data_IF_395130746275
#
_entry.id   IF_395130746275
#
_cell.length_a   1.000
_cell.length_b   1.000
_cell.length_c   1.000
_cell.angle_alpha   90.00
_cell.angle_beta   90.00
_cell.angle_gamma   90.00
#
_symmetry.space_group_name_H-M   'P 1'
#
loop_
_entity.id
_entity.type
_entity.pdbx_description
1 polymer ?
#
# COMPACT_ATOMS: atom_id res chain seq x y z
N UNK A 1 14.78 1.00 11.15
CA UNK A 1 13.36 0.48 11.25
C UNK A 1 12.63 -0.17 10.35
N UNK A 2 13.25 0.74 9.05
CA UNK A 2 12.04 -0.07 7.82
C UNK A 2 12.22 -1.34 7.27
N UNK A 3 13.48 -2.12 7.14
CA UNK A 3 14.28 -3.13 7.27
C UNK A 3 13.80 -4.69 8.06
N UNK A 4 12.77 -4.23 9.19
CA UNK A 4 12.51 -5.19 9.73
C UNK A 4 10.83 -5.35 9.41
N UNK A 5 10.45 -4.03 8.56
CA UNK A 5 9.26 -4.36 8.00
C UNK A 5 9.20 -5.15 6.85
N UNK A 6 8.00 -6.22 6.45
CA UNK A 6 7.93 -7.35 5.76
C UNK A 6 6.47 -6.75 4.82
N UNK A 7 6.42 -6.80 3.95
CA UNK A 7 4.57 -6.48 2.94
C UNK A 7 4.12 -7.77 3.22
N UNK A 8 3.11 -8.20 3.58
CA UNK A 8 2.51 -9.38 3.24
C UNK A 8 1.30 -9.75 2.68
N UNK A 9 1.38 -9.93 1.65
CA UNK A 9 -0.18 -10.16 0.37
C UNK A 9 -0.40 -11.51 0.27
N UNK A 10 -1.74 -11.51 -0.04
CA UNK A 10 -1.74 -13.21 -0.86
C UNK A 10 -2.92 -12.77 -1.79
N UNK A 11 -2.69 -13.28 -3.46
CA UNK A 11 -3.60 -12.86 -4.38
C UNK A 11 -4.31 -14.49 -4.71
N UNK A 12 -5.62 -14.45 -4.98
CA UNK A 12 -6.43 -15.08 -5.10
C UNK A 12 -6.70 -15.47 -6.58
N UNK A 13 -6.62 -16.88 -7.11
CA UNK A 13 -6.54 -17.23 -8.69
C UNK A 13 -7.69 -18.33 -8.62
N UNK A 14 -9.36 -17.67 -8.81
CA UNK A 14 -10.01 -18.87 -9.87
C UNK A 14 -9.52 -19.42 -10.91
N UNK A 15 -10.07 -21.23 -10.09
CA UNK A 15 -9.58 -21.80 -11.44
C UNK A 15 -10.55 -22.56 -12.34
N UNK A 16 -10.97 -22.47 -13.46
CA UNK A 16 -11.87 -23.19 -14.37
C UNK A 16 -12.05 -24.42 -14.10
N UNK A 17 -13.05 -25.45 -13.93
CA UNK A 17 -12.82 -26.66 -13.77
C UNK A 17 -12.00 -27.62 -14.39
N UNK A 18 -11.76 -27.44 -15.79
CA UNK A 18 -11.17 -27.96 -16.74
C UNK A 18 -9.71 -27.66 -16.75
N UNK A 19 -9.11 -26.70 -15.66
CA UNK A 19 -7.83 -26.65 -15.51
C UNK A 19 -7.34 -27.56 -14.53
N UNK A 20 -6.27 -27.81 -14.86
CA UNK A 20 -4.89 -29.17 -14.04
C UNK A 20 -4.21 -27.91 -12.88
N UNK A 21 -4.96 -28.03 -11.61
CA UNK A 21 -3.92 -27.27 -10.69
C UNK A 21 -2.51 -27.55 -10.82
N UNK A 22 -2.24 -28.87 -11.00
CA UNK A 22 -0.93 -28.87 -10.98
C UNK A 22 -0.09 -28.79 -11.61
N UNK A 23 -0.24 -28.72 -13.13
CA UNK A 23 -0.13 -28.14 -14.02
C UNK A 23 0.40 -26.54 -14.16
N UNK A 24 -0.41 -25.95 -13.42
CA UNK A 24 -0.79 -24.31 -13.13
C UNK A 24 0.60 -24.12 -12.02
N UNK A 25 0.58 -24.71 -11.33
CA UNK A 25 1.08 -24.51 -10.18
C UNK A 25 2.98 -24.85 -10.33
N UNK A 26 3.15 -25.81 -11.44
CA UNK A 26 4.84 -26.25 -12.31
C UNK A 26 4.35 -24.57 -12.84
N UNK A 27 3.37 -24.95 -14.13
CA UNK A 27 4.18 -22.92 -14.59
C UNK A 27 4.60 -21.60 -13.83
N UNK A 28 3.08 -21.73 -12.97
CA UNK A 28 3.76 -20.65 -11.42
C UNK A 28 5.09 -20.42 -11.37
N UNK A 29 5.48 -21.98 -10.79
CA UNK A 29 7.27 -22.25 -10.54
C UNK A 29 8.37 -21.47 -11.48
N UNK A 30 7.89 -22.34 -12.48
CA UNK A 30 8.70 -21.37 -13.85
C UNK A 30 8.56 -19.88 -14.20
N UNK A 31 7.58 -19.55 -14.38
CA UNK A 31 7.25 -17.97 -14.04
C UNK A 31 7.74 -17.47 -12.75
N UNK A 32 7.98 -18.23 -11.85
CA UNK A 32 8.64 -17.34 -10.36
C UNK A 32 9.90 -17.62 -11.08
N UNK A 33 10.87 -18.35 -11.30
CA UNK A 33 12.15 -19.00 -12.28
C UNK A 33 12.61 -17.47 -12.96
N UNK A 34 11.39 -17.63 -13.74
CA UNK A 34 11.85 -16.81 -14.81
C UNK A 34 11.84 -15.30 -13.99
N UNK A 35 11.28 -14.55 -13.29
CA UNK A 35 10.91 -13.61 -12.48
C UNK A 35 12.39 -13.25 -11.82
N UNK A 36 12.83 -13.90 -10.70
CA UNK A 36 14.03 -14.17 -10.19
C UNK A 36 14.94 -14.43 -11.34
N UNK A 37 15.44 -14.64 -12.41
CA UNK A 37 16.52 -14.39 -13.14
C UNK A 37 16.29 -13.09 -13.96
N UNK A 38 15.65 -12.32 -13.40
CA UNK A 38 15.17 -11.03 -14.08
C UNK A 38 15.27 -10.13 -12.53
N UNK A 39 15.25 -10.38 -12.17
CA UNK A 39 15.54 -9.64 -10.54
C UNK A 39 16.01 -10.35 -9.33
N UNK A 40 17.60 -11.16 -9.62
CA UNK A 40 18.04 -11.82 -8.78
C UNK A 40 18.17 -11.60 -7.53
N UNK A 41 18.47 -9.93 -6.66
CA UNK A 41 18.36 -9.27 -5.65
C UNK A 41 17.29 -9.78 -4.73
N UNK A 42 16.18 -10.40 -5.05
CA UNK A 42 14.75 -10.92 -4.69
C UNK A 42 14.88 -12.03 -4.20
N UNK A 43 16.02 -12.84 -4.41
CA UNK A 43 16.96 -14.34 -3.80
C UNK A 43 17.72 -13.82 -2.62
N UNK A 44 18.10 -13.13 -2.48
CA UNK A 44 18.98 -12.85 -1.70
C UNK A 44 18.79 -12.19 -0.30
N UNK A 45 19.75 -12.29 0.92
CA UNK A 45 19.40 -12.61 2.05
C UNK A 45 19.49 -10.57 2.62
N UNK A 46 18.72 -9.77 3.43
CA UNK A 46 19.52 -8.60 3.35
C UNK A 46 20.34 -8.13 4.45
N UNK A 47 21.60 -7.29 4.13
CA UNK A 47 22.73 -7.36 5.52
C UNK A 47 23.22 -6.39 5.34
N UNK A 48 23.90 -5.73 6.48
CA UNK A 48 24.34 -4.35 6.59
C UNK A 48 26.04 -4.95 5.78
N UNK A 49 26.30 -4.02 5.22
CA UNK A 49 28.04 -4.63 4.17
C UNK A 49 28.73 -3.66 5.59
N UNK A 50 30.12 -3.90 5.52
CA UNK A 50 31.16 -3.02 6.25
C UNK A 50 31.02 -1.65 6.78
N UNK A 51 30.74 -0.85 5.32
CA UNK A 51 30.01 0.34 5.39
C UNK A 51 29.11 0.70 6.13
N UNK A 52 28.12 0.13 6.86
CA UNK A 52 26.87 0.38 7.36
C UNK A 52 25.75 0.82 6.28
N UNK A 53 26.32 -0.09 5.31
CA UNK A 53 24.78 -0.02 4.23
C UNK A 53 24.51 -1.66 4.28
N UNK A 54 23.04 -1.32 3.98
CA UNK A 54 21.79 -2.31 3.83
C UNK A 54 22.01 -2.84 2.38
N UNK A 55 22.57 -4.14 1.87
CA UNK A 55 22.38 -4.77 0.70
C UNK A 55 22.18 -6.14 0.61
N UNK A 56 21.23 -6.30 -0.52
CA UNK A 56 20.65 -8.03 -0.86
C UNK A 56 22.27 -8.46 -1.29
N UNK A 57 22.59 -9.43 -0.43
CA UNK A 57 23.53 -10.24 -0.78
C UNK A 57 23.14 -11.52 -1.64
N UNK A 58 23.50 -12.17 -2.78
CA UNK A 58 23.22 -13.18 -3.41
C UNK A 58 24.69 -13.62 -3.91
N UNK A 59 24.88 -14.70 -4.16
CA UNK A 59 25.54 -16.08 -4.46
C UNK A 59 24.51 -16.76 -5.77
N UNK A 60 25.56 -17.11 -6.71
CA UNK A 60 25.04 -17.85 -7.79
C UNK A 60 24.60 -18.98 -7.55
N UNK A 61 23.70 -19.87 -6.40
CA UNK A 61 23.52 -20.37 -5.95
C UNK A 61 22.01 -19.90 -5.34
N UNK A 62 22.01 -18.31 -4.88
CA UNK A 62 20.79 -18.05 -4.03
C UNK A 62 19.29 -17.96 -5.14
N UNK A 63 18.89 -19.23 -4.70
CA UNK A 63 17.27 -19.27 -5.51
C UNK A 63 16.28 -18.69 -4.49
N UNK A 64 15.20 -18.24 -4.77
CA UNK A 64 14.23 -17.46 -4.07
C UNK A 64 13.32 -18.54 -3.59
N UNK A 65 12.85 -18.58 -2.38
CA UNK A 65 12.56 -19.99 -1.59
C UNK A 65 10.60 -19.77 -1.87
N UNK A 66 10.63 -20.86 -2.17
CA UNK A 66 9.68 -21.24 -2.73
C UNK A 66 8.42 -22.48 -2.46
N UNK A 67 7.83 -22.29 -1.85
CA UNK A 67 6.59 -23.39 -0.47
C UNK A 67 5.68 -23.53 -1.42
N UNK A 68 5.28 -24.68 -2.26
CA UNK A 68 3.97 -25.49 -2.40
C UNK A 68 3.54 -26.17 -1.52
N UNK A 69 2.42 -25.38 -1.39
CA UNK A 69 1.44 -26.03 -0.05
C UNK A 69 -0.03 -26.79 -0.60
N UNK A 70 -0.79 -27.63 -0.14
CA UNK A 70 -1.77 -28.72 -1.06
C UNK A 70 -2.92 -28.45 0.16
N UNK A 71 -3.73 -28.01 0.21
CA UNK A 71 -4.89 -27.66 1.14
C UNK A 71 -5.46 -28.87 1.01
N UNK A 72 -5.93 -29.58 2.24
CA UNK A 72 -7.21 -30.47 2.03
C UNK A 72 -8.09 -29.39 2.65
N UNK A 73 -9.27 -30.25 2.12
CA UNK A 73 -10.54 -30.04 2.66
C UNK A 73 -11.09 -29.72 4.00
N UNK A 74 -10.56 -30.28 4.90
CA UNK A 74 -10.64 -30.21 6.33
C UNK A 74 -9.30 -29.21 6.79
N UNK A 75 -8.67 -28.36 6.21
CA UNK A 75 -7.54 -27.74 6.39
C UNK A 75 -8.35 -26.63 5.70
N UNK A 76 -8.96 -26.12 4.56
CA UNK A 76 -9.03 -24.68 4.02
C UNK A 76 -10.49 -24.83 3.34
N UNK A 77 -11.14 -23.69 3.46
CA UNK A 77 -12.89 -23.50 2.69
C UNK A 77 -12.03 -23.37 1.26
N UNK A 78 -13.08 -23.94 0.35
CA UNK A 78 -13.09 -24.03 -0.91
C UNK A 78 -12.97 -22.61 -1.70
N UNK A 79 -12.52 -22.29 -3.02
CA UNK A 79 -12.48 -21.06 -3.27
C UNK A 79 -13.68 -19.90 -3.94
N UNK A 80 -14.76 -20.99 -3.69
CA UNK A 80 -15.88 -21.02 -3.79
C UNK A 80 -16.51 -20.06 -2.59
N UNK A 81 -15.98 -20.60 -1.14
CA UNK A 81 -16.93 -20.37 -0.01
C UNK A 81 -16.02 -19.05 0.31
N UNK A 82 -14.86 -18.71 -0.15
CA UNK A 82 -13.89 -17.89 0.01
C UNK A 82 -14.23 -16.80 -0.91
N UNK A 83 -14.87 -17.03 -2.15
CA UNK A 83 -15.11 -16.09 -2.72
C UNK A 83 -16.30 -15.58 -2.80
N UNK A 84 -17.63 -15.96 -1.90
CA UNK A 84 -18.39 -15.88 -1.11
C UNK A 84 -18.60 -14.79 -0.33
N UNK A 85 -17.67 -14.88 0.35
CA UNK A 85 -17.16 -14.25 2.21
C UNK A 85 -16.23 -13.11 1.16
N UNK A 86 -15.97 -12.86 0.19
CA UNK A 86 -15.29 -11.36 -0.88
C UNK A 86 -13.91 -11.77 -0.07
N UNK A 87 -13.57 -12.91 -0.04
CA UNK A 87 -11.86 -13.10 0.80
C UNK A 87 -11.71 -12.27 1.91
N UNK A 88 -12.39 -11.99 3.21
CA UNK A 88 -12.70 -11.01 4.46
C UNK A 88 -11.39 -11.08 4.70
N UNK A 89 -11.31 -10.15 5.19
CA UNK A 89 -10.02 -9.39 6.11
C UNK A 89 -9.86 -10.29 7.38
N UNK A 90 -10.94 -10.68 8.23
CA UNK A 90 -11.46 -11.75 9.19
C UNK A 90 -10.42 -13.41 8.60
N UNK A 91 -10.20 -13.77 7.41
CA UNK A 91 -9.57 -14.85 7.20
C UNK A 91 -8.19 -14.89 7.86
N UNK A 92 -7.91 -15.91 8.29
CA UNK A 92 -6.67 -16.09 8.92
C UNK A 92 -5.31 -16.21 7.32
N UNK A 93 -4.83 -15.28 6.87
CA UNK A 93 -4.10 -14.70 5.86
C UNK A 93 -2.50 -15.54 6.00
N UNK A 94 -2.44 -15.93 6.99
CA UNK A 94 -0.98 -16.51 7.27
C UNK A 94 -1.02 -18.03 7.15
N UNK A 95 -1.86 -18.69 6.75
CA UNK A 95 -1.90 -20.00 6.34
C UNK A 95 -1.26 -20.03 4.68
N UNK A 96 -1.71 -18.73 4.18
CA UNK A 96 -1.21 -18.74 2.88
C UNK A 96 -0.15 -17.75 2.35
N UNK A 97 0.39 -17.90 3.42
CA UNK A 97 2.09 -16.86 3.46
C UNK A 97 2.93 -17.70 3.66
N UNK A 98 4.08 -17.52 3.13
CA UNK A 98 5.52 -18.33 3.63
C UNK A 98 5.52 -17.97 5.10
N UNK A 99 6.52 -19.08 5.54
CA UNK A 99 6.45 -19.04 7.13
C UNK A 99 7.70 -17.98 7.72
N UNK A 100 7.50 -17.14 8.81
CA UNK A 100 8.34 -16.29 9.27
C UNK A 100 9.65 -16.47 9.65
N UNK A 101 11.04 -15.76 8.48
CA UNK A 101 12.05 -16.00 8.67
C UNK A 101 12.60 -16.18 9.90
N UNK A 102 13.67 -17.02 10.05
CA UNK A 102 14.39 -17.29 11.57
C UNK A 102 15.49 -16.89 11.45
N UNK A 103 16.26 -15.87 12.17
CA UNK A 103 17.69 -15.52 12.22
C UNK A 103 18.11 -14.94 10.24
N UNK A 104 17.35 -15.10 9.71
CA UNK A 104 17.66 -14.39 8.22
C UNK A 104 16.63 -12.94 7.94
N UNK A 105 17.15 -12.97 6.92
CA UNK A 105 16.42 -11.36 6.12
C UNK A 105 16.28 -11.45 5.06
N UNK A 106 15.46 -12.87 4.45
CA UNK A 106 15.57 -12.39 2.85
C UNK A 106 14.70 -11.52 2.22
N UNK A 107 15.29 -10.99 1.09
CA UNK A 107 14.29 -10.01 0.01
C UNK A 107 12.88 -10.41 -0.10
N UNK A 108 12.59 -11.82 -0.60
CA UNK A 108 11.34 -11.94 -0.68
C UNK A 108 11.74 -13.67 -0.19
N UNK A 109 10.20 -14.17 0.23
CA UNK A 109 9.74 -15.32 -0.02
C UNK A 109 8.20 -15.48 -0.40
N UNK A 110 8.01 -16.58 -0.86
CA UNK A 110 6.91 -16.91 -2.04
C UNK A 110 6.31 -18.53 -1.28
N UNK A 111 4.48 -18.54 -1.23
CA UNK A 111 4.03 -19.82 -1.38
C UNK A 111 3.33 -20.03 -1.93
N UNK A 112 2.84 -21.07 -2.84
CA UNK A 112 2.17 -21.10 -4.03
C UNK A 112 0.78 -21.95 -2.74
N UNK A 113 0.44 -21.75 -2.78
CA UNK A 113 -1.37 -23.06 -2.08
C UNK A 113 -2.39 -23.66 -3.23
N UNK A 114 -2.23 -24.49 -3.68
CA UNK A 114 -3.44 -25.43 -4.17
C UNK A 114 -4.47 -25.42 -3.17
N UNK A 115 -5.86 -25.12 -3.76
CA UNK A 115 -7.14 -25.04 -2.93
C UNK A 115 -8.30 -25.61 -4.12
N UNK A 116 -9.58 -26.19 -3.43
CA UNK A 116 -10.59 -26.72 -4.19
C UNK A 116 -10.94 -25.69 -4.96
N UNK A 117 -10.57 -25.42 -6.32
CA UNK A 117 -11.12 -24.65 -7.02
C UNK A 117 -10.89 -23.49 -7.71
N UNK A 118 -9.14 -23.37 -6.67
CA UNK A 118 -8.69 -22.45 -7.04
C UNK A 118 -6.81 -22.63 -6.38
N UNK A 119 -6.59 -21.16 -6.71
CA UNK A 119 -5.04 -21.42 -6.18
C UNK A 119 -4.59 -19.60 -5.75
N UNK A 120 -3.21 -20.04 -4.75
CA UNK A 120 -3.08 -18.92 -4.15
C UNK A 120 -1.58 -18.64 -4.21
N UNK A 121 -1.26 -17.17 -4.43
CA UNK A 121 0.10 -16.67 -4.45
C UNK A 121 0.47 -15.95 -2.88
N UNK A 122 0.81 -16.81 -1.98
CA UNK A 122 1.11 -15.86 -0.80
C UNK A 122 2.72 -14.96 -1.04
N UNK A 123 2.71 -13.87 -0.36
CA UNK A 123 4.09 -13.28 -0.87
C UNK A 123 4.47 -12.37 0.55
N UNK A 124 5.71 -12.79 0.94
CA UNK A 124 6.20 -11.72 2.19
C UNK A 124 7.94 -10.83 1.18
N UNK A 125 7.69 -9.89 1.15
CA UNK A 125 8.54 -8.60 0.81
C UNK A 125 8.71 -7.95 1.62
N UNK A 126 10.65 -7.80 1.85
CA UNK A 126 11.20 -6.94 2.71
C UNK A 126 10.80 -5.79 2.46
N UNK A 127 10.33 -4.84 3.29
CA UNK A 127 9.83 -3.26 2.44
C UNK A 127 11.29 -2.93 2.24
N UNK A 128 12.37 -2.90 2.49
CA UNK A 128 13.36 -2.33 2.28
C UNK A 128 14.51 -2.99 1.17
N UNK A 129 13.44 -3.79 0.73
CA UNK A 129 14.33 -4.43 -1.31
C UNK A 129 13.12 -3.71 -2.22
N UNK A 130 11.74 -3.32 -1.55
CA UNK A 130 10.88 -2.65 -2.99
C UNK A 130 9.75 -1.72 -2.09
N UNK A 131 8.88 -0.81 -3.02
CA UNK A 131 7.68 -0.37 -2.53
C UNK A 131 6.28 -1.55 -3.16
N UNK A 132 5.37 -0.71 -3.07
CA UNK A 132 4.33 -1.56 -4.08
C UNK A 132 4.43 -1.26 -5.78
N UNK A 133 5.06 -0.18 -6.24
CA UNK A 133 5.48 -0.36 -7.72
C UNK A 133 6.10 -1.48 -8.01
N UNK A 134 7.39 -1.59 -7.30
CA UNK A 134 8.51 -2.77 -6.98
C UNK A 134 7.76 -4.44 -7.03
N UNK A 135 6.88 -4.47 -6.28
CA UNK A 135 6.11 -5.75 -6.05
C UNK A 135 5.28 -5.99 -6.83
N UNK A 136 3.99 -5.05 -7.64
CA UNK A 136 3.65 -4.92 -8.65
C UNK A 136 4.15 -5.55 -9.92
N UNK A 137 5.52 -5.15 -10.18
CA UNK A 137 6.36 -5.02 -10.76
C UNK A 137 6.37 -6.61 -11.36
N UNK A 138 7.15 -7.07 -10.19
CA UNK A 138 7.28 -8.49 -9.16
C UNK A 138 6.24 -9.43 -10.27
N UNK A 139 4.93 -9.04 -9.55
CA UNK A 139 3.92 -10.02 -9.55
C UNK A 139 3.59 -10.15 -11.18
N UNK A 140 3.42 -9.17 -11.48
CA UNK A 140 2.91 -8.69 -13.14
C UNK A 140 4.18 -9.93 -13.85
N UNK A 141 5.36 -9.62 -13.63
CA UNK A 141 6.46 -10.46 -14.21
C UNK A 141 6.64 -11.72 -14.35
N UNK A 142 6.02 -12.58 -12.98
CA UNK A 142 5.51 -13.65 -12.44
C UNK A 142 4.38 -14.45 -13.37
N UNK A 143 3.21 -13.62 -13.37
CA UNK A 143 2.27 -14.06 -13.86
C UNK A 143 2.45 -13.89 -15.35
N UNK A 144 2.70 -13.08 -16.08
CA UNK A 144 3.34 -12.89 -17.84
C UNK A 144 4.12 -14.19 -17.88
N UNK A 145 5.26 -14.47 -17.25
CA UNK A 145 6.22 -15.42 -17.40
C UNK A 145 5.14 -17.24 -17.48
N UNK A 146 4.20 -16.70 -16.32
CA UNK A 146 3.54 -17.76 -16.33
C UNK A 146 2.45 -18.30 -17.13
N UNK A 147 1.93 -17.54 -17.92
CA UNK A 147 1.17 -17.55 -19.00
C UNK A 147 1.72 -18.00 -20.27
N UNK A 148 2.74 -17.03 -20.45
CA UNK A 148 4.04 -17.43 -21.52
C UNK A 148 4.05 -18.99 -21.33
N UNK A 149 4.78 -19.32 -20.17
CA UNK A 149 4.90 -20.99 -20.56
C UNK A 149 3.56 -22.00 -20.62
N UNK A 150 2.92 -21.23 -20.14
CA UNK A 150 1.80 -22.69 -20.36
C UNK A 150 1.23 -22.28 -21.70
N UNK A 151 1.27 -21.18 -22.70
CA UNK A 151 0.94 -20.89 -23.79
C UNK A 151 2.29 -21.35 -25.23
N UNK A 152 3.37 -22.08 -24.24
CA UNK A 152 4.16 -22.44 -25.34
C UNK A 152 5.15 -21.55 -25.70
N UNK A 153 4.70 -20.15 -24.93
CA UNK A 153 5.55 -18.87 -25.48
C UNK A 153 7.14 -18.76 -25.15
N UNK A 154 7.88 -17.48 -25.65
CA UNK A 154 9.00 -17.37 -25.12
C UNK A 154 8.41 -16.21 -23.48
N UNK A 155 9.02 -16.83 -22.84
CA UNK A 155 8.91 -15.81 -21.29
C UNK A 155 9.29 -14.37 -21.50
N UNK A 156 8.90 -13.15 -20.85
CA UNK A 156 9.57 -11.77 -21.00
C UNK A 156 10.37 -12.06 -20.18
N UNK A 157 11.31 -10.88 -21.05
CA UNK A 157 12.77 -10.33 -20.51
C UNK A 157 11.95 -8.86 -19.46
N UNK A 158 12.81 -8.35 -18.52
CA UNK A 158 12.83 -7.36 -17.91
C UNK A 158 14.03 -7.45 -17.34
N UNK A 159 14.89 -5.58 -17.53
CA UNK A 159 16.00 -5.37 -17.00
C UNK A 159 15.43 -4.11 -15.88
N UNK A 160 15.96 -4.61 -14.28
CA UNK A 160 15.83 -3.77 -13.65
C UNK A 160 16.55 -2.14 -13.94
N UNK A 161 15.99 -1.07 -13.50
CA UNK A 161 17.35 -0.33 -13.09
C UNK A 161 17.42 0.28 -11.60
N UNK A 162 18.53 -0.32 -10.99
CA UNK A 162 18.86 -0.56 -10.01
C UNK A 162 19.86 0.80 -9.17
N UNK A 163 19.87 1.98 -10.23
CA UNK A 163 20.31 3.38 -9.94
C UNK A 163 19.88 3.77 -9.07
N UNK A 164 20.48 4.14 -7.97
CA UNK A 164 19.60 4.58 -6.47
C UNK A 164 20.10 6.34 -6.82
N UNK A 165 20.95 6.88 -7.19
CA UNK A 165 21.54 7.96 -7.65
C UNK A 165 20.94 9.26 -7.43
N UNK A 166 19.58 9.30 -7.72
CA UNK A 166 18.28 10.26 -7.49
C UNK A 166 17.87 10.07 -6.08
N UNK A 167 18.16 9.15 -5.58
CA UNK A 167 17.42 8.74 -4.09
C UNK A 167 18.61 8.45 -2.86
N UNK A 168 19.81 9.20 -3.52
CA UNK A 168 20.83 8.99 -2.28
C UNK A 168 20.69 10.16 -1.62
N UNK A 169 21.87 10.65 -0.33
CA UNK A 169 22.15 11.44 0.14
C UNK A 169 23.43 12.71 -0.78
N UNK A 170 22.41 13.97 -0.94
CA UNK A 170 23.21 14.42 -1.82
C UNK A 170 24.42 15.19 -1.47
N UNK A 171 25.50 15.44 -2.10
CA UNK A 171 26.77 16.56 -1.41
C UNK A 171 26.33 17.91 -0.80
N UNK A 172 26.69 18.00 0.45
CA UNK A 172 26.75 19.21 1.71
C UNK A 172 26.23 20.28 0.91
N UNK A 173 25.84 21.26 0.90
CA UNK A 173 24.91 22.24 0.38
C UNK A 173 25.12 23.80 1.49
N UNK A 174 25.69 24.32 1.91
CA UNK A 174 25.33 24.82 2.83
C UNK A 174 24.62 26.11 2.80
N UNK A 175 23.85 26.60 1.78
CA UNK A 175 23.05 27.19 1.35
C UNK A 175 21.69 26.53 1.64
N UNK A 176 21.07 25.12 1.74
CA UNK A 176 20.26 24.75 2.14
C UNK A 176 20.31 24.20 3.80
N UNK A 177 19.45 25.13 4.38
CA UNK A 177 19.28 24.70 5.88
C UNK A 177 18.80 23.73 6.11
N UNK A 178 18.52 22.81 7.59
CA UNK A 178 17.74 21.63 7.97
C UNK A 178 16.61 22.52 7.82
N UNK A 179 15.91 23.83 8.22
CA UNK A 179 14.54 24.53 7.73
C UNK A 179 13.82 24.41 6.50
N UNK A 180 14.91 24.19 5.33
CA UNK A 180 14.41 24.23 4.52
C UNK A 180 14.19 22.48 3.89
N UNK A 181 14.98 21.66 4.77
CA UNK A 181 14.44 20.24 4.14
C UNK A 181 13.89 19.58 4.74
N UNK A 182 13.50 20.20 6.43
CA UNK A 182 12.10 20.08 6.97
C UNK A 182 10.87 20.81 5.91
N UNK A 183 11.06 21.52 5.56
CA UNK A 183 9.76 22.40 4.84
C UNK A 183 9.48 20.79 3.39
N UNK A 184 10.45 20.48 2.59
CA UNK A 184 10.45 19.49 2.12
C UNK A 184 9.68 17.78 2.49
N UNK A 185 10.09 17.73 3.28
CA UNK A 185 9.61 16.40 3.94
C UNK A 185 8.26 17.01 5.45
N UNK A 186 6.96 17.22 4.96
CA UNK A 186 6.48 17.63 5.86
C UNK A 186 5.88 16.24 6.93
N UNK A 187 6.08 15.07 6.30
CA UNK A 187 5.60 14.01 7.28
C UNK A 187 7.14 13.56 8.09
N UNK A 188 8.11 14.46 8.21
CA UNK A 188 9.06 14.14 9.38
C UNK A 188 9.38 15.48 9.99
N UNK A 189 9.61 14.79 11.56
CA UNK A 189 9.65 16.06 12.34
C UNK A 189 11.30 15.33 12.86
N UNK A 190 12.48 16.08 13.31
CA UNK A 190 13.43 16.07 14.24
C UNK A 190 12.87 15.84 15.94
N UNK A 191 13.25 14.29 16.52
CA UNK A 191 13.33 14.48 18.05
C UNK A 191 14.26 14.04 18.52
N UNK A 192 14.09 13.73 19.78
CA UNK A 192 15.74 13.52 20.50
C UNK A 192 14.82 11.80 20.60
N UNK A 193 15.74 10.78 20.69
CA UNK A 193 15.84 9.26 20.36
C UNK A 193 15.16 9.00 21.86
N UNK A 194 15.33 9.61 22.81
CA UNK A 194 14.35 9.62 24.08
C UNK A 194 13.10 9.79 24.25
N UNK A 195 12.68 10.51 23.76
CA UNK A 195 11.03 10.81 22.80
C UNK A 195 10.85 9.97 22.14
N UNK A 196 11.28 9.17 21.50
CA UNK A 196 10.98 7.82 20.78
C UNK A 196 9.98 7.22 21.56
N UNK A 197 8.97 7.20 21.19
CA UNK A 197 7.84 6.00 22.38
C UNK A 197 7.26 5.50 20.99
N UNK A 198 7.29 4.02 21.18
CA UNK A 198 6.41 2.65 20.98
C UNK A 198 5.12 2.73 21.53
N UNK A 199 3.91 3.10 21.50
CA UNK A 199 2.37 2.77 22.16
C UNK A 199 2.04 1.51 21.60
N UNK A 200 1.94 0.27 22.56
CA UNK A 200 1.06 -0.50 21.50
C UNK A 200 -0.21 -0.09 20.84
N UNK A 201 -0.40 -0.50 19.74
CA UNK A 201 -1.70 -0.03 19.05
C UNK A 201 -2.72 -0.39 19.69
N UNK A 202 -4.09 0.20 19.99
CA UNK A 202 -5.22 -0.24 20.09
C UNK A 202 -5.74 -2.00 19.26
N UNK A 203 -6.23 -2.71 19.90
CA UNK A 203 -7.31 -3.42 19.03
C UNK A 203 -8.03 -2.97 18.07
N UNK A 204 -7.67 -2.99 16.85
CA UNK A 204 -8.16 -2.74 15.26
C UNK A 204 -9.23 -4.05 14.72
N UNK A 205 -10.26 -3.33 14.23
CA UNK A 205 -10.66 -4.12 13.00
C UNK A 205 -10.58 -3.59 11.83
N UNK A 206 -10.95 -4.70 10.73
CA UNK A 206 -11.06 -4.09 9.87
C UNK A 206 -11.64 -4.60 8.34
N UNK A 207 -12.21 -4.30 7.56
CA UNK A 207 -13.21 -4.59 6.71
C UNK A 207 -13.07 -3.96 5.53
N UNK A 208 -13.97 -4.72 4.26
CA UNK A 208 -13.48 -4.01 3.12
C UNK A 208 -14.86 -3.45 2.33
N UNK A 209 -14.63 -2.08 1.94
CA UNK A 209 -15.91 -1.37 1.53
C UNK A 209 -15.59 -0.98 -0.15
N UNK A 210 -16.16 -1.16 -0.66
CA UNK A 210 -16.54 -0.59 -2.01
C UNK A 210 -17.32 0.68 -2.58
N UNK A 211 -16.73 1.08 -3.84
CA UNK A 211 -17.47 2.43 -4.25
C UNK A 211 -17.24 2.24 -5.56
N UNK A 212 -17.94 2.73 -6.19
CA UNK A 212 -18.21 2.60 -8.10
C UNK A 212 -17.81 4.00 -8.66
N UNK A 213 -17.09 4.08 -9.90
CA UNK A 213 -16.56 5.12 -10.67
C UNK A 213 -18.26 6.35 -10.64
N UNK A 214 -19.26 6.07 -10.77
CA UNK A 214 -20.32 6.92 -10.91
C UNK A 214 -20.09 7.68 -9.84
N UNK A 215 -20.49 6.86 -8.52
CA UNK A 215 -20.29 7.14 -7.39
C UNK A 215 -19.72 8.26 -7.13
N UNK A 216 -18.19 7.84 -7.48
CA UNK A 216 -16.83 8.93 -7.66
C UNK A 216 -16.83 10.08 -8.63
N UNK A 217 -17.86 10.10 -9.84
CA UNK A 217 -18.22 11.34 -10.47
C UNK A 217 -19.08 11.99 -10.08
N UNK A 218 -20.30 11.48 -9.40
CA UNK A 218 -20.88 12.06 -8.50
C UNK A 218 -20.09 12.98 -7.20
N UNK A 219 -19.44 12.60 -6.61
CA UNK A 219 -18.32 13.39 -5.81
C UNK A 219 -17.62 14.43 -6.37
N UNK A 220 -17.02 13.86 -7.27
CA UNK A 220 -16.22 15.28 -7.87
C UNK A 220 -16.69 16.15 -8.21
N UNK A 221 -18.14 16.10 -9.18
CA UNK A 221 -18.76 17.07 -9.80
C UNK A 221 -19.55 17.80 -8.34
N UNK A 222 -19.41 17.07 -6.93
CA UNK A 222 -20.58 17.67 -6.08
C UNK A 222 -18.78 18.07 -5.45
N UNK A 223 -17.86 18.26 -5.27
CA UNK A 223 -16.96 18.92 -4.29
C UNK A 223 -16.70 20.03 -5.72
N UNK A 224 -16.41 20.26 -6.53
CA UNK A 224 -16.11 20.75 -7.66
C UNK A 224 -15.99 22.29 -7.21
N UNK A 225 -17.11 22.95 -6.87
CA UNK A 225 -17.94 24.14 -6.71
C UNK A 225 -17.16 24.77 -5.23
N UNK A 226 -16.58 24.37 -4.50
CA UNK A 226 -16.21 24.35 -3.60
C UNK A 226 -14.27 23.94 -3.48
N UNK A 227 -14.21 23.93 -4.03
CA UNK A 227 -12.24 23.48 -4.04
C UNK A 227 -11.65 24.15 -3.83
N UNK A 228 -10.63 24.60 -2.68
CA UNK A 228 -9.80 25.33 -2.27
C UNK A 228 -8.20 25.56 -3.16
N UNK A 229 -8.03 26.00 -3.96
CA UNK A 229 -6.17 26.11 -3.78
C UNK A 229 -6.10 24.86 -5.23
N UNK A 230 -7.04 24.61 -5.54
CA UNK A 230 -6.80 23.70 -6.64
C UNK A 230 -7.59 23.50 -7.69
N UNK A 231 -7.44 23.28 -8.75
CA UNK A 231 -8.21 23.09 -10.14
C UNK A 231 -9.19 22.15 -10.05
N UNK A 232 -8.32 21.07 -9.95
CA UNK A 232 -9.44 19.57 -10.10
C UNK A 232 -9.15 18.67 -8.90
N UNK A 233 -9.77 17.79 -8.41
CA UNK A 233 -9.50 16.35 -8.00
C UNK A 233 -9.78 15.28 -8.36
N UNK A 234 -8.95 14.18 -8.10
CA UNK A 234 -8.96 12.86 -8.54
C UNK A 234 -9.88 11.51 -8.22
N UNK A 235 -9.85 10.27 -8.45
CA UNK A 235 -10.75 9.61 -7.48
C UNK A 235 -10.22 8.99 -6.83
N UNK A 236 -8.68 9.37 -6.27
CA UNK A 236 -7.61 9.00 -5.39
C UNK A 236 -8.25 10.22 -4.06
N UNK A 237 -8.39 11.09 -4.31
CA UNK A 237 -8.42 12.49 -3.50
C UNK A 237 -9.80 12.50 -2.72
N UNK A 238 -10.88 11.81 -3.85
CA UNK A 238 -12.59 11.49 -3.35
C UNK A 238 -12.65 10.54 -2.21
N UNK A 239 -11.61 9.57 -3.00
CA UNK A 239 -11.60 8.12 -1.57
C UNK A 239 -11.12 8.63 -0.69
N UNK A 240 -10.06 9.15 -0.89
CA UNK A 240 -9.26 9.79 0.40
C UNK A 240 -10.10 10.22 1.56
N UNK A 241 -10.43 11.68 0.71
CA UNK A 241 -11.29 12.71 1.45
C UNK A 241 -12.37 11.84 2.19
N UNK A 242 -13.31 11.04 1.63
CA UNK A 242 -14.13 10.19 2.24
C UNK A 242 -13.80 9.71 3.32
N UNK A 243 -13.12 9.04 3.54
CA UNK A 243 -12.28 8.14 4.32
C UNK A 243 -11.98 9.10 5.58
N UNK A 244 -11.43 9.68 5.45
CA UNK A 244 -10.64 10.70 6.55
C UNK A 244 -11.61 11.76 7.10
N UNK A 245 -12.66 12.21 6.30
CA UNK A 245 -13.72 12.66 6.82
C UNK A 245 -14.80 11.64 7.76
N UNK A 246 -15.04 10.64 7.53
CA UNK A 246 -15.65 9.19 7.81
C UNK A 246 -15.31 9.11 9.19
N UNK A 247 -13.89 8.65 9.39
CA UNK A 247 -12.68 7.98 10.51
C UNK A 247 -13.07 9.01 11.39
N UNK A 248 -12.80 10.40 10.81
CA UNK A 248 -12.33 11.91 11.80
C UNK A 248 -13.41 11.56 12.65
N UNK A 249 -14.99 11.72 11.78
CA UNK A 249 -16.11 11.70 12.56
C UNK A 249 -16.75 10.81 13.61
N UNK A 250 -16.74 10.12 12.77
CA UNK A 250 -16.46 8.31 14.20
C UNK A 250 -16.01 9.01 15.25
N UNK A 251 -14.39 8.95 14.77
CA UNK A 251 -13.82 9.49 16.39
C UNK A 251 -13.97 10.44 16.99
N UNK A 252 -15.29 11.63 16.24
CA UNK A 252 -15.12 12.52 17.33
C UNK A 252 -16.94 12.48 18.02
N UNK A 253 -17.32 11.27 17.20
CA UNK A 253 -18.75 10.38 17.86
C UNK A 253 -18.15 10.22 19.57
N UNK A 254 -17.30 8.93 19.29
CA UNK A 254 -16.24 8.40 20.36
C UNK A 254 -15.92 9.48 21.59
N UNK A 255 -15.05 10.45 21.00
CA UNK A 255 -14.00 11.28 21.45
C UNK A 255 -14.33 12.77 21.32
N UNK A 256 -15.44 13.16 22.24
CA UNK A 256 -16.09 14.66 21.53
C UNK A 256 -15.29 15.44 21.87
N UNK A 257 -14.56 15.10 23.28
CA UNK A 257 -13.31 16.18 24.04
C UNK A 257 -12.13 16.76 22.88
N UNK A 258 -12.08 15.74 21.34
CA UNK A 258 -11.20 16.19 20.55
C UNK A 258 -12.16 16.79 19.07
N UNK A 259 -12.58 17.71 19.37
CA UNK A 259 -13.47 18.66 18.48
C UNK A 259 -11.80 19.33 18.18
N UNK A 260 -11.67 19.97 18.47
CA UNK A 260 -10.30 21.59 18.44
C UNK A 260 -9.11 20.59 18.24
N UNK A 261 -8.82 19.03 18.48
CA UNK A 261 -7.55 18.59 18.13
C UNK A 261 -7.40 18.55 16.73
N UNK A 262 -5.94 18.68 15.79
CA UNK A 262 -5.62 18.58 14.35
C UNK A 262 -5.91 16.91 14.28
N UNK A 263 -6.76 16.90 12.99
CA UNK A 263 -6.41 15.81 12.29
C UNK A 263 -5.37 15.91 10.74
N UNK A 264 -5.20 14.88 10.86
CA UNK A 264 -3.75 14.89 9.11
C UNK A 264 -4.27 13.82 8.64
N UNK A 265 -4.27 13.80 7.17
CA UNK A 265 -4.14 12.40 6.56
C UNK A 265 -2.98 12.09 6.14
N UNK A 266 -2.34 11.05 6.47
CA UNK A 266 -0.73 10.54 5.95
C UNK A 266 -1.18 9.92 4.56
N UNK A 267 -0.38 9.74 3.72
CA UNK A 267 -0.44 8.88 2.43
C UNK A 267 0.74 8.70 1.77
N UNK A 268 1.74 8.05 1.25
CA UNK A 268 2.78 7.57 0.24
C UNK A 268 2.31 8.40 -0.81
N UNK A 269 3.62 9.08 -1.52
CA UNK A 269 3.81 8.86 -3.12
C UNK A 269 5.19 8.78 -4.00
N UNK A 270 4.61 8.00 -4.63
CA UNK A 270 5.42 7.34 -5.52
C UNK A 270 5.95 8.99 -6.31
N UNK A 271 7.53 8.66 -6.41
CA UNK A 271 8.21 10.13 -6.72
C UNK A 271 9.06 9.75 -8.22
N UNK A 272 9.24 8.00 -8.35
CA UNK A 272 9.52 8.12 -10.23
C UNK A 272 8.75 8.97 -11.02
N UNK A 273 7.67 9.20 -11.05
CA UNK A 273 6.87 9.88 -12.06
C UNK A 273 6.53 11.42 -11.88
N UNK A 274 7.81 11.91 -10.85
CA UNK A 274 7.66 13.00 -10.01
C UNK A 274 9.19 13.82 -9.87
N UNK A 275 9.37 13.86 -11.40
CA UNK A 275 10.99 14.56 -11.41
C UNK A 275 11.12 15.28 -12.88
N UNK A 276 11.03 16.69 -12.83
CA UNK A 276 11.18 17.57 -13.26
C UNK A 276 12.52 17.25 -14.18
N UNK A 277 13.58 16.61 -13.76
CA UNK A 277 15.17 17.10 -14.25
C UNK A 277 15.48 15.36 -15.02
N UNK A 278 14.40 14.23 -15.06
CA UNK A 278 14.39 13.14 -15.48
C UNK A 278 15.52 12.22 -15.43
N UNK A 279 15.96 11.90 -13.71
CA UNK A 279 17.16 11.49 -13.17
C UNK A 279 16.90 10.44 -12.66
N UNK A 280 15.47 9.89 -12.81
CA UNK A 280 14.95 8.84 -12.30
C UNK A 280 14.48 7.72 -13.50
N UNK A 281 14.08 6.49 -13.33
CA UNK A 281 13.79 5.60 -14.66
C UNK A 281 12.25 5.24 -14.70
N UNK A 282 11.55 5.36 -15.27
CA UNK A 282 10.01 3.92 -14.75
C UNK A 282 10.43 2.57 -14.23
N UNK A 283 11.62 2.34 -15.14
CA UNK A 283 11.87 0.99 -14.42
C UNK A 283 12.82 1.01 -13.35
N UNK A 284 13.30 1.58 -12.58
CA UNK A 284 13.43 2.00 -11.11
C UNK A 284 13.02 0.92 -10.18
N UNK A 285 14.01 -0.10 -9.98
CA UNK A 285 13.53 -0.80 -8.46
C UNK A 285 13.75 -0.62 -7.17
N UNK A 286 12.88 -0.44 -6.50
CA UNK A 286 13.21 -0.39 -5.07
C UNK A 286 12.41 0.84 -4.05
N UNK A 287 12.83 1.57 -3.03
CA UNK A 287 11.73 2.31 -2.48
C UNK A 287 12.08 3.32 -3.26
N UNK A 288 11.09 4.26 -4.27
CA UNK A 288 10.87 5.58 -4.41
C UNK A 288 9.38 6.08 -3.97
N UNK A 289 9.17 5.98 -2.68
CA UNK A 289 8.33 6.33 -2.20
C UNK A 289 8.09 7.17 -1.13
N UNK A 290 7.40 8.26 -0.63
CA UNK A 290 7.96 9.11 0.76
C UNK A 290 6.52 9.86 0.65
N UNK A 291 6.81 9.41 2.06
CA UNK A 291 5.28 9.81 3.36
C UNK A 291 4.79 11.28 3.27
N UNK A 292 4.02 11.46 2.77
CA UNK A 292 3.31 13.15 3.24
C UNK A 292 2.00 13.54 3.79
N UNK A 293 1.69 14.56 4.31
CA UNK A 293 0.56 14.58 4.95
C UNK A 293 -0.30 15.55 4.52
N UNK A 294 -1.61 15.47 4.20
CA UNK A 294 -2.34 17.12 4.53
C UNK A 294 -2.83 16.78 5.89
N UNK A 295 -3.40 18.28 5.94
CA UNK A 295 -3.21 19.15 6.99
C UNK A 295 -2.54 19.58 7.41
N UNK A 296 -2.12 19.66 9.05
CA UNK A 296 -3.50 19.65 10.16
C UNK A 296 -4.46 20.61 9.57
N UNK A 297 -6.17 19.91 9.88
CA UNK A 297 -7.17 20.86 10.28
C UNK A 297 -7.90 20.55 11.85
N UNK A 298 -8.15 21.41 12.34
CA UNK A 298 -9.01 20.84 13.23
C UNK A 298 -10.26 20.07 12.79
N UNK A 299 -10.59 18.78 13.88
CA UNK A 299 -11.23 17.69 13.24
C UNK A 299 -13.00 18.39 12.91
N UNK A 300 -13.32 19.35 14.13
CA UNK A 300 -14.94 19.72 13.95
C UNK A 300 -14.59 20.72 12.44
N UNK A 301 -13.53 21.13 12.20
CA UNK A 301 -13.68 22.28 10.71
C UNK A 301 -13.98 20.92 9.83
N UNK A 302 -12.90 19.71 9.46
CA UNK A 302 -12.90 18.67 8.83
C UNK A 302 -14.48 18.19 8.45
N UNK A 303 -15.17 18.13 9.48
CA UNK A 303 -16.57 17.61 9.57
C UNK A 303 -17.43 18.51 9.24
N UNK A 304 -17.31 19.86 9.32
CA UNK A 304 -18.55 20.75 9.17
C UNK A 304 -19.20 20.28 8.32
N UNK A 305 -21.06 20.40 8.41
CA UNK A 305 -21.72 20.50 7.65
C UNK A 305 -22.23 21.90 7.35
N UNK A 306 -21.84 22.53 5.91
CA UNK A 306 -22.59 23.52 5.58
C UNK A 306 -24.19 24.15 6.17
N UNK A 307 -25.01 25.42 6.02
CA UNK A 307 -26.16 25.18 6.60
C UNK A 307 -27.29 24.54 6.26
N UNK A 308 -27.55 23.88 5.11
CA UNK A 308 -28.71 23.26 4.66
C UNK A 308 -28.35 21.37 4.86
N UNK A 309 -27.30 21.47 5.93
CA UNK A 309 -27.32 20.29 6.25
C UNK A 309 -26.27 18.88 5.03
N UNK A 310 -25.52 19.72 4.65
CA UNK A 310 -24.48 18.94 3.64
C UNK A 310 -23.43 18.99 3.89
N UNK A 311 -22.51 17.82 3.99
CA UNK A 311 -20.94 17.59 4.21
C UNK A 311 -20.01 17.82 2.98
N UNK A 312 -20.31 18.38 1.84
CA UNK A 312 -19.99 18.79 0.58
C UNK A 312 -18.59 19.31 0.97
N UNK A 313 -18.61 20.67 1.56
CA UNK A 313 -17.81 21.31 1.86
C UNK A 313 -16.54 20.99 2.63
N UNK A 314 -16.84 19.83 3.84
CA UNK A 314 -16.08 19.15 4.60
C UNK A 314 -15.09 18.31 3.62
N UNK A 315 -16.05 17.56 2.69
CA UNK A 315 -14.92 16.70 1.55
C UNK A 315 -14.22 17.59 0.63
N UNK A 316 -14.84 18.72 -0.25
CA UNK A 316 -14.23 19.75 -0.86
C UNK A 316 -12.40 19.89 -0.39
N UNK A 317 -12.88 20.57 0.65
CA UNK A 317 -11.71 20.88 1.74
C UNK A 317 -10.58 20.40 1.70
N UNK A 318 -11.23 18.39 2.46
CA UNK A 318 -10.16 17.06 2.61
C UNK A 318 -9.81 17.08 1.02
N UNK A 319 -10.41 16.52 0.22
CA UNK A 319 -10.13 16.37 -1.23
C UNK A 319 -8.97 17.26 -1.81
N UNK A 320 -9.35 18.69 -1.72
CA UNK A 320 -8.28 19.79 -2.16
C UNK A 320 -6.85 19.69 -0.73
N UNK A 321 -6.89 19.93 0.26
CA UNK A 321 -5.90 19.68 1.01
C UNK A 321 -5.37 18.06 0.57
N UNK A 322 -5.46 17.04 -0.41
CA UNK A 322 -4.79 16.19 0.29
C UNK A 322 -4.20 16.40 -1.74
N UNK A 323 -4.73 16.42 -2.55
CA UNK A 323 -4.20 17.22 -3.45
C UNK A 323 -3.62 17.95 -3.76
N UNK A 324 -3.59 18.81 -2.90
CA UNK A 324 -2.26 19.91 -2.46
C UNK A 324 -0.63 19.21 -1.57
N UNK A 325 -1.58 18.00 -1.04
CA UNK A 325 -0.13 17.08 0.08
C UNK A 325 0.83 16.65 -1.58
N UNK A 326 0.09 16.06 -2.01
CA UNK A 326 0.82 15.72 -3.17
C UNK A 326 1.58 16.43 -4.20
N UNK A 327 1.32 17.34 -4.46
CA UNK A 327 1.63 18.28 -5.19
C UNK A 327 3.08 19.06 -4.62
N UNK A 328 3.24 18.81 -3.64
CA UNK A 328 4.70 19.23 -2.90
C UNK A 328 5.30 18.21 -3.00
N UNK A 329 5.23 16.80 -3.15
CA UNK A 329 6.28 15.57 -3.20
C UNK A 329 7.08 15.82 -4.61
N UNK A 330 8.04 15.54 -4.87
CA UNK A 330 9.04 15.37 -5.57
C UNK A 330 10.10 14.89 -5.41
N UNK A 331 11.07 14.02 -6.53
CA UNK A 331 12.28 13.61 -6.17
C UNK A 331 13.18 14.52 -5.59
N UNK A 332 13.04 15.99 -5.34
CA UNK A 332 14.23 16.57 -4.68
C UNK A 332 13.77 16.13 -3.25
N UNK A 333 12.27 16.04 -2.82
CA UNK A 333 12.10 15.54 -1.28
C UNK A 333 13.19 14.82 -0.76
N UNK A 334 13.22 13.47 -1.62
CA UNK A 334 14.59 12.24 -1.07
C UNK A 334 15.83 13.03 -0.53
N UNK A 335 16.11 14.23 -1.78
CA UNK A 335 17.96 14.88 -1.32
C UNK A 335 17.25 15.59 -0.04
N UNK A 336 16.37 16.36 -0.17
CA UNK A 336 15.79 16.78 1.50
C UNK A 336 15.77 15.76 2.56
N UNK A 337 15.31 14.61 2.72
CA UNK A 337 14.93 13.88 3.45
C UNK A 337 16.77 13.08 3.77
N UNK A 338 17.19 12.89 2.95
CA UNK A 338 18.79 11.88 2.79
C UNK A 338 19.35 13.01 3.55
N UNK A 339 19.58 14.55 2.84
CA UNK A 339 20.39 15.29 3.91
C UNK A 339 20.16 16.22 4.96
N UNK A 340 18.80 15.99 5.56
CA UNK A 340 18.20 15.66 7.05
C UNK A 340 18.93 14.86 7.92
N UNK A 341 18.99 13.53 7.30
CA UNK A 341 18.96 12.43 8.23
C UNK A 341 20.77 12.24 7.91
N UNK A 342 21.68 13.01 7.28
CA UNK A 342 22.75 13.28 7.48
C UNK A 342 23.16 14.46 8.14
N UNK A 343 22.12 15.06 8.73
CA UNK A 343 22.43 16.56 9.74
C UNK A 343 22.37 15.98 11.00
N UNK A 344 21.56 15.38 11.40
CA UNK A 344 21.09 14.45 12.50
C UNK A 344 22.25 14.48 13.92
N UNK A 345 22.65 14.63 15.16
CA UNK A 345 23.08 14.53 16.20
C UNK A 345 22.95 12.98 16.22
N UNK A 346 24.14 11.98 16.93
CA UNK A 346 23.55 10.65 17.39
C UNK A 346 22.49 10.53 18.83
N UNK A 347 22.15 11.49 19.16
CA UNK A 347 20.70 11.61 20.22
C UNK A 347 19.54 11.74 19.43
N UNK A 348 19.76 12.34 17.79
CA UNK A 348 18.47 12.27 17.35
C UNK A 348 17.63 11.72 16.25
N UNK A 349 16.51 11.64 16.19
CA UNK A 349 15.99 10.80 14.95
C UNK A 349 14.96 11.89 14.37
N UNK A 350 14.29 10.98 13.23
CA UNK A 350 13.18 11.11 12.75
C UNK A 350 11.99 10.64 12.93
N UNK A 351 10.98 11.37 12.86
CA UNK A 351 9.66 10.57 13.98
C UNK A 351 8.52 10.91 12.58
N UNK A 352 7.40 10.10 12.54
CA UNK A 352 6.59 10.56 12.20
C UNK A 352 5.61 11.80 12.77
N UNK A 353 5.54 12.98 11.72
CA UNK A 353 4.83 14.05 12.63
C UNK A 353 3.49 13.72 12.08
N UNK A 354 3.05 12.86 13.01
CA UNK A 354 1.49 12.12 12.59
C UNK A 354 0.96 11.21 14.05
N UNK A 355 0.13 10.66 14.37
CA UNK A 355 -0.73 10.39 15.42
C UNK A 355 -1.87 9.37 14.73
N UNK A 356 -1.26 8.15 14.26
CA UNK A 356 -2.35 7.17 13.86
C UNK A 356 -3.37 6.66 14.88
N UNK A 357 -2.59 7.03 16.29
CA UNK A 357 -3.48 5.88 17.16
C UNK A 357 -4.61 7.32 17.99
N UNK A 358 -4.11 8.25 17.40
CA UNK A 358 -5.37 9.52 17.71
C UNK A 358 -6.00 10.00 16.38
N UNK A 359 -5.95 11.09 16.25
CA UNK A 359 -6.89 11.75 14.93
C UNK A 359 -6.39 11.84 13.87
N UNK A 360 -5.03 11.01 13.33
CA UNK A 360 -4.38 11.28 11.83
C UNK A 360 -4.75 10.06 11.65
N UNK A 361 -4.88 9.51 10.36
CA UNK A 361 -5.08 8.42 9.35
C UNK A 361 -3.96 8.27 8.45
N UNK A 362 -3.17 7.01 7.65
CA UNK A 362 -2.70 6.47 7.19
C UNK A 362 -3.51 6.31 6.20
N UNK A 363 -2.95 6.33 4.65
CA UNK A 363 -3.73 5.83 3.51
C UNK A 363 -2.64 5.44 2.37
N UNK A 364 -3.11 4.35 1.90
CA UNK A 364 -2.00 3.50 1.04
C UNK A 364 -2.70 3.54 -0.28
N UNK A 365 -2.30 3.50 -1.62
CA UNK A 365 -3.15 2.59 -2.85
C UNK A 365 -2.58 1.48 -3.38
N UNK A 366 -3.21 0.79 -3.88
CA UNK A 366 -2.37 -0.48 -4.68
C UNK A 366 -3.14 -0.75 -6.16
N UNK A 367 -4.17 0.41 -5.92
CA UNK A 367 -4.84 0.24 -7.68
C UNK A 367 -4.07 0.14 -8.98
N UNK A 368 -3.19 -0.04 -8.92
CA UNK A 368 -2.52 -0.03 -9.87
C UNK A 368 -2.33 -1.57 -10.50
N UNK A 369 -2.27 -2.96 -9.61
CA UNK A 369 -2.78 -3.85 -9.63
C UNK A 369 -4.12 -4.26 -11.04
N UNK A 370 -4.11 -4.90 -12.03
CA UNK A 370 -5.45 -5.42 -12.75
C UNK A 370 -5.00 -6.77 -12.92
N UNK A 371 -6.26 -7.01 -13.70
CA UNK A 371 -6.60 -8.56 -13.93
C UNK A 371 -5.77 -8.49 -15.30
N UNK A 372 -5.35 -7.64 -15.96
CA UNK A 372 -3.97 -7.77 -17.22
C UNK A 372 -2.97 -8.22 -16.81
N UNK A 373 -2.69 -7.69 -15.53
CA UNK A 373 -1.35 -7.72 -15.21
C UNK A 373 -1.18 -8.87 -14.24
N UNK A 374 -1.99 -9.61 -14.42
CA UNK A 374 -1.74 -10.84 -13.07
C UNK A 374 -2.86 -11.68 -13.96
N UNK A 375 -3.09 -11.91 -14.69
CA UNK A 375 -3.94 -12.85 -15.50
C UNK A 375 -2.89 -14.26 -15.66
N UNK A 376 -2.90 -15.56 -15.36
CA UNK A 376 -2.33 -16.51 -15.32
C UNK A 376 -2.04 -17.41 -16.62
N UNK A 377 -3.35 -17.10 -17.54
CA UNK A 377 -3.68 -17.89 -18.52
C UNK A 377 -4.58 -18.44 -18.28
N UNK A 378 -4.78 -19.79 -19.61
CA UNK A 378 -5.55 -21.05 -19.74
C UNK A 378 -7.16 -20.71 -18.56
N UNK A 379 -7.55 -19.59 -18.45
CA UNK A 379 -9.05 -19.53 -17.79
C UNK A 379 -8.30 -19.19 -16.27
N UNK A 380 -7.09 -19.08 -15.75
CA UNK A 380 -6.92 -18.89 -14.52
C UNK A 380 -6.69 -17.02 -14.18
N UNK A 381 -7.58 -16.81 -13.25
CA UNK A 381 -7.67 -15.77 -13.44
C UNK A 381 -8.07 -14.73 -12.05
N UNK A 382 -6.66 -13.62 -11.73
CA UNK A 382 -6.99 -12.78 -10.54
C UNK A 382 -8.19 -12.16 -10.36
N UNK A 383 -8.73 -13.00 -8.41
CA UNK A 383 -10.06 -12.41 -8.48
C UNK A 383 -9.57 -11.47 -6.70
N UNK A 384 -8.65 -11.72 -6.16
CA UNK A 384 -8.28 -11.07 -5.53
C UNK A 384 -7.06 -10.66 -4.75
N UNK A 385 -6.24 -9.27 -4.20
CA UNK A 385 -5.39 -9.36 -3.30
C UNK A 385 -5.32 -8.96 -1.93
N UNK A 386 -5.39 -9.44 -1.09
CA UNK A 386 -5.84 -9.47 0.30
C UNK A 386 -4.11 -8.96 1.31
N UNK A 387 -3.98 -8.29 1.90
CA UNK A 387 -2.99 -7.67 2.95
C UNK A 387 -3.09 -7.98 4.35
N UNK A 388 -1.94 -9.11 4.74
CA UNK A 388 -2.18 -8.68 6.35
C UNK A 388 -1.59 -7.78 7.22
N UNK A 389 -2.50 -6.81 7.20
CA UNK A 389 -1.96 -5.21 7.72
C UNK A 389 -0.60 -5.28 9.10
N UNK A 390 -0.09 -4.97 9.41
CA UNK A 390 0.62 -4.23 10.56
C UNK A 390 0.41 -3.61 10.70
N UNK A 391 -0.32 -2.52 10.23
CA UNK A 391 -0.31 -0.64 10.81
C UNK A 391 -1.08 -0.58 12.12
N UNK A 392 -0.65 0.36 12.73
CA UNK A 392 -1.25 0.79 14.09
C UNK A 392 -2.17 1.87 14.04
N UNK A 393 -3.21 1.84 14.58
CA UNK A 393 -4.23 2.63 14.50
C UNK A 393 -5.28 2.43 13.06
N UNK A 394 -5.78 3.69 12.94
CA UNK A 394 -6.59 3.83 11.64
C UNK A 394 -5.85 3.65 10.51
N UNK A 395 -5.81 3.01 9.08
CA UNK A 395 -5.37 3.02 7.84
C UNK A 395 -6.21 2.31 7.05
N UNK A 396 -5.83 3.19 6.20
CA UNK A 396 -7.02 2.47 4.59
C UNK A 396 -5.18 2.31 3.57
N UNK A 397 -6.59 1.16 2.23
CA UNK A 397 -5.68 1.05 1.39
C UNK A 397 -6.69 0.72 0.02
N UNK A 398 -6.38 1.36 -0.85
CA UNK A 398 -7.31 0.84 -2.23
C UNK A 398 -6.45 -0.23 -2.62
N UNK A 399 -7.37 -1.42 -2.95
CA UNK A 399 -6.52 -2.59 -2.94
C UNK A 399 -6.55 -2.46 -4.64
N UNK A 400 -5.68 -3.88 -5.36
CA UNK A 400 -5.79 -4.08 -6.95
C UNK A 400 -7.23 -4.00 -7.43
N UNK A 401 -7.49 -3.51 -8.81
CA UNK A 401 -9.03 -3.78 -9.95
C UNK A 401 -8.89 -4.82 -10.34
N UNK A 402 -9.66 -5.38 -10.08
CA UNK A 402 -10.32 -6.60 -11.10
C UNK A 402 -11.75 -6.81 -11.73
N UNK A 403 -12.10 -5.46 -11.56
CA UNK A 403 -13.46 -4.96 -12.38
C UNK A 403 -13.29 -6.32 -13.77
N UNK A 404 -14.49 -6.80 -13.73
CA UNK A 404 -14.56 -7.19 -15.27
C UNK A 404 -16.22 -6.50 -15.60
N UNK A 405 -16.72 -5.93 -16.39
CA UNK A 405 -17.51 -5.80 -17.35
C UNK A 405 -18.36 -4.81 -16.50
N UNK A 406 -19.08 -3.76 -17.00
CA UNK A 406 -19.42 -2.76 -15.71
C UNK A 406 -18.79 -1.51 -15.38
N UNK A 407 -19.74 -0.93 -14.60
CA UNK A 407 -18.55 0.44 -13.94
C UNK A 407 -17.76 -0.16 -13.04
N UNK A 408 -16.25 0.65 -13.21
CA UNK A 408 -15.11 0.40 -12.42
C UNK A 408 -15.94 0.29 -11.45
N UNK A 409 -14.88 -0.20 -10.17
CA UNK A 409 -15.13 -0.49 -8.82
C UNK A 409 -13.96 -0.29 -7.96
N UNK A 410 -13.48 0.33 -6.59
CA UNK A 410 -12.70 0.09 -5.90
C UNK A 410 -12.75 -0.27 -4.87
N UNK A 411 -12.34 -1.39 -4.44
CA UNK A 411 -12.21 -1.94 -3.00
C UNK A 411 -11.35 -1.21 -2.20
N UNK A 412 -11.95 -1.43 -1.12
CA UNK A 412 -10.80 -0.45 -0.10
C UNK A 412 -10.57 -0.72 1.43
N UNK A 413 -9.79 -1.54 1.06
CA UNK A 413 -9.14 -1.94 2.93
C UNK A 413 -9.07 -0.85 4.31
N UNK A 414 -10.48 -1.02 4.88
CA UNK A 414 -10.54 0.36 6.15
C UNK A 414 -10.06 -0.87 7.58
N UNK A 415 -9.29 -0.31 8.12
CA UNK A 415 -9.46 -0.63 9.37
C UNK A 415 -8.96 0.70 10.65
N UNK A 416 -10.19 0.47 11.62
CA UNK A 416 -9.77 1.21 12.59
C UNK A 416 -9.97 1.16 14.01
N UNK A 417 -9.75 1.55 15.35
CA UNK A 417 -9.42 0.90 16.61
C UNK A 417 -11.25 1.02 16.60
N UNK A 418 -11.45 -0.97 17.29
CA UNK A 418 -13.10 -1.14 17.26
C UNK A 418 -13.91 -0.80 17.87
N UNK A 419 -13.54 0.33 18.77
CA UNK A 419 -14.84 1.37 19.19
C UNK A 419 -15.35 2.44 17.99
N UNK A 420 -13.87 3.14 17.53
CA UNK A 420 -14.35 3.89 16.51
C UNK A 420 -15.21 3.12 15.12
N UNK A 421 -14.39 1.90 14.33
CA UNK A 421 -14.91 1.17 13.85
C UNK A 421 -16.79 0.71 13.92
N UNK A 422 -17.04 0.25 15.22
CA UNK A 422 -18.71 0.54 15.44
C UNK A 422 -19.46 1.66 15.44
N UNK A 423 -18.68 2.86 15.16
CA UNK A 423 -19.34 4.14 14.65
C UNK A 423 -19.49 4.27 13.31
N UNK A 424 -18.23 3.84 13.21
CA UNK A 424 -17.94 3.76 11.23
C UNK A 424 -19.29 3.30 10.63
N UNK A 425 -19.24 2.16 11.25
CA UNK A 425 -20.21 0.89 10.23
C UNK A 425 -21.85 1.55 9.80
N UNK A 426 -21.97 2.30 10.80
CA UNK A 426 -23.44 3.34 10.97
C UNK A 426 -23.34 4.38 10.42
N UNK A 427 -22.20 5.28 9.94
CA UNK A 427 -22.40 6.49 9.99
C UNK A 427 -22.92 6.88 8.58
N UNK A 428 -23.56 7.57 8.35
CA UNK A 428 -24.87 7.64 7.43
C UNK A 428 -24.39 7.97 5.66
N UNK A 429 -22.93 9.35 6.37
CA UNK A 429 -22.43 9.75 4.92
C UNK A 429 -21.48 8.65 4.33
N UNK A 430 -20.67 7.90 5.33
CA UNK A 430 -19.99 6.73 4.54
C UNK A 430 -20.90 5.73 3.53
N UNK A 431 -21.81 5.23 4.59
CA UNK A 431 -22.82 3.99 4.35
C UNK A 431 -23.58 4.50 2.93
N UNK A 432 -23.87 5.71 2.73
CA UNK A 432 -24.30 6.30 1.48
C UNK A 432 -23.52 6.38 0.19
N UNK A 433 -22.26 6.37 0.25
CA UNK A 433 -21.08 5.79 -0.89
C UNK A 433 -20.57 4.99 -0.75
N UNK A 434 -20.33 4.40 0.10
CA UNK A 434 -19.24 2.94 0.43
C UNK A 434 -20.90 2.25 0.68
N UNK A 435 -20.33 0.73 -0.11
CA UNK A 435 -21.14 -0.76 0.45
C UNK A 435 -20.05 -1.29 0.74
N UNK A 436 -20.36 -1.90 1.81
CA UNK A 436 -20.00 -3.09 2.75
C UNK A 436 -19.72 -4.21 2.00
N UNK A 437 -18.21 -4.56 1.88
CA UNK A 437 -18.55 -6.37 0.73
C UNK A 437 -18.07 -7.28 1.99
N UNK A 438 -16.88 -7.18 2.60
CA UNK A 438 -16.38 -8.62 3.56
C UNK A 438 -15.66 -7.78 5.02
#
# INVERSE_FOLDING_TARGET
MGFTKTVKIVVFYELQVTVDSENIAFSLLEGIRNATRQLPFLAGDLQFSEAGKLCSVTTPESELEVNIHRFESTENESFSVLAKGSFSPQLDLTRFLPEEPIGKQPACKIQIGIIEGGLTLGLRLNHAAGDWTSLDTCLSLISQSTKAHLAGQAMPTYTPDLNRAAFNTPAPNPAITRADQLAKVPFFSVIEKSQFKINPPPPCRANIYRISEPTIQQLKSECTPHLDGVDYITSYDCISALIWTAITRARLHVHPERSNAPTRFVHPIDVRTRDPDQKTSPQYFGNAVLGTLAGPLPAQELIASADDGTTVRGLATAASHVRRSISRIDVSSFAAMTGLLASLTPTETLAPNADFGDMDLFMNTWYSGSVEKYDLGAGVMPAAVRVQAGMPGACASILPNFSRGGPRVFDVYVQAPVDVYEVLGRDEEFVKYFELVA
#
